data_IF_355350186933
#
_entry.id   IF_355350186933
#
_cell.length_a   1.000
_cell.length_b   1.000
_cell.length_c   1.000
_cell.angle_alpha   90.00
_cell.angle_beta   90.00
_cell.angle_gamma   90.00
#
_symmetry.space_group_name_H-M   'P 1'
#
loop_
_entity.id
_entity.type
_entity.pdbx_description
1 polymer ?
#
# COMPACT_ATOMS: atom_id res chain seq x y z
N UNK A 1 12.43 21.72 -9.24
CA UNK A 1 12.09 20.30 -8.52
C UNK A 1 10.05 20.50 -8.50
N UNK A 2 9.79 19.31 -8.98
CA UNK A 2 8.06 19.06 -8.69
C UNK A 2 7.23 19.95 -7.38
N UNK A 3 6.50 20.42 -7.32
CA UNK A 3 5.86 21.24 -5.95
C UNK A 3 5.18 20.23 -5.15
N UNK A 4 4.35 19.35 -6.19
CA UNK A 4 3.19 18.66 -5.76
C UNK A 4 3.60 17.36 -4.46
N UNK A 5 3.09 16.62 -3.45
CA UNK A 5 3.57 15.61 -2.52
C UNK A 5 4.24 14.49 -3.00
N UNK A 6 3.68 13.80 -4.33
CA UNK A 6 4.14 12.69 -5.30
C UNK A 6 4.98 13.15 -5.94
N UNK A 7 6.16 12.87 -6.12
CA UNK A 7 7.31 13.20 -7.03
C UNK A 7 7.66 12.03 -7.84
N UNK A 8 7.68 10.70 -7.39
CA UNK A 8 8.65 9.75 -7.90
C UNK A 8 8.20 9.74 -9.10
N UNK A 9 9.08 9.31 -10.32
CA UNK A 9 8.55 9.51 -11.28
C UNK A 9 8.05 7.86 -11.85
N UNK A 10 8.31 6.87 -11.24
CA UNK A 10 7.93 5.71 -11.27
C UNK A 10 6.27 5.69 -10.97
N UNK A 11 6.44 5.81 -10.15
CA UNK A 11 5.17 5.50 -9.12
C UNK A 11 3.85 6.56 -10.06
N UNK A 12 4.50 7.67 -9.76
CA UNK A 12 3.92 8.50 -11.23
C UNK A 12 3.22 7.97 -12.22
N UNK A 13 4.14 7.35 -12.83
CA UNK A 13 3.90 6.68 -14.33
C UNK A 13 2.95 5.32 -13.96
N UNK A 14 3.10 4.68 -13.14
CA UNK A 14 2.11 3.48 -12.92
C UNK A 14 0.97 3.73 -12.33
N UNK A 15 0.56 4.70 -11.22
CA UNK A 15 -0.75 5.59 -11.25
C UNK A 15 -1.39 6.06 -12.29
N UNK A 16 -0.73 6.97 -13.10
CA UNK A 16 -1.32 7.48 -14.34
C UNK A 16 -1.94 6.41 -15.40
N UNK A 17 -1.12 5.21 -15.02
CA UNK A 17 -1.96 4.31 -15.97
C UNK A 17 -3.30 3.20 -15.23
N UNK A 18 -3.43 3.38 -13.88
CA UNK A 18 -4.40 3.04 -12.72
C UNK A 18 -5.67 3.84 -14.01
N UNK A 19 -6.77 3.36 -13.26
CA UNK A 19 -8.49 3.73 -13.32
C UNK A 19 -8.95 2.74 -11.76
N UNK A 20 -10.49 3.72 -11.81
CA UNK A 20 -11.20 2.98 -10.94
C UNK A 20 -11.43 1.61 -10.74
N UNK A 21 -10.87 1.23 -9.47
CA UNK A 21 -10.87 -0.39 -9.25
C UNK A 21 -9.48 -0.79 -9.32
N UNK A 22 -8.65 -0.49 -9.97
CA UNK A 22 -7.40 -0.83 -9.77
C UNK A 22 -6.76 -0.81 -8.36
N UNK A 23 -5.78 -1.73 -8.11
CA UNK A 23 -5.18 -1.61 -6.93
C UNK A 23 -3.24 -1.38 -7.09
N UNK A 24 -3.04 -1.07 -5.49
CA UNK A 24 -1.83 -0.38 -4.99
C UNK A 24 -1.73 -0.98 -3.98
N UNK A 25 -0.53 -1.92 -3.65
CA UNK A 25 0.27 -2.43 -2.73
C UNK A 25 1.69 -1.35 -2.07
N UNK A 26 1.36 -1.32 -0.76
CA UNK A 26 1.58 -0.37 -0.28
C UNK A 26 2.73 -1.91 0.96
N UNK A 27 3.76 -2.02 1.03
CA UNK A 27 4.41 -3.29 1.70
C UNK A 27 5.55 -2.44 2.76
N UNK A 28 5.29 -3.48 3.89
CA UNK A 28 6.21 -2.85 4.93
C UNK A 28 7.57 -3.33 4.59
N UNK A 29 8.92 -3.09 4.89
CA UNK A 29 10.34 -3.82 4.79
C UNK A 29 10.34 -5.36 5.33
N UNK A 30 9.16 -6.13 5.55
CA UNK A 30 9.29 -7.61 5.51
C UNK A 30 8.37 -8.30 4.86
N UNK A 31 7.85 -7.79 4.13
CA UNK A 31 7.30 -7.91 3.11
C UNK A 31 7.46 -8.56 1.56
N UNK A 32 7.19 -9.92 1.36
CA UNK A 32 7.91 -10.59 0.17
C UNK A 32 7.56 -10.21 -1.50
N UNK A 33 7.80 -8.71 -1.57
CA UNK A 33 7.43 -7.83 -2.37
C UNK A 33 7.79 -8.42 -4.13
N UNK A 34 8.70 -9.18 -4.26
CA UNK A 34 8.82 -9.82 -5.67
C UNK A 34 8.21 -10.84 -5.85
N UNK A 35 8.25 -11.59 -4.77
CA UNK A 35 7.40 -12.85 -5.15
C UNK A 35 6.12 -12.88 -4.48
N UNK A 36 5.58 -11.92 -3.75
CA UNK A 36 4.37 -11.76 -3.55
C UNK A 36 3.45 -10.29 -4.11
N UNK A 37 3.65 -9.80 -5.55
CA UNK A 37 3.10 -8.91 -5.61
C UNK A 37 2.65 -8.99 -7.26
N UNK A 38 2.61 -10.24 -7.48
CA UNK A 38 1.88 -10.93 -9.10
C UNK A 38 2.50 -10.21 -10.40
N UNK A 39 2.48 -9.64 -11.37
CA UNK A 39 2.47 -8.39 -12.09
C UNK A 39 2.41 -7.09 -11.84
N UNK A 40 2.12 -6.96 -10.82
CA UNK A 40 2.31 -5.47 -10.77
C UNK A 40 3.93 -4.71 -11.06
N UNK A 41 3.96 -3.63 -11.10
CA UNK A 41 5.26 -3.06 -11.34
C UNK A 41 5.27 -2.35 -9.69
N UNK A 42 6.72 -2.91 -9.85
CA UNK A 42 7.55 -2.64 -8.37
C UNK A 42 7.94 -1.81 -8.10
N UNK A 43 8.50 -1.03 -7.55
CA UNK A 43 9.54 -0.08 -6.72
C UNK A 43 9.57 -0.05 -5.51
N UNK A 44 11.13 -0.32 -4.86
CA UNK A 44 11.58 -0.31 -4.19
C UNK A 44 12.36 0.93 -3.44
N UNK A 45 11.38 2.07 -2.22
CA UNK A 45 11.97 3.04 -1.80
C UNK A 45 12.85 2.59 -0.59
N UNK A 46 12.61 1.78 0.03
CA UNK A 46 13.82 1.88 1.19
C UNK A 46 15.01 1.77 1.07
N UNK A 47 15.49 3.10 1.66
CA UNK A 47 16.50 3.84 2.24
C UNK A 47 17.41 2.78 3.02
N UNK A 48 16.76 3.02 4.18
CA UNK A 48 17.48 2.38 5.25
C UNK A 48 16.37 1.97 6.24
N UNK A 49 15.92 1.13 7.48
CA UNK A 49 15.30 0.69 8.36
C UNK A 49 14.47 2.26 9.00
N UNK A 50 12.89 2.01 8.31
CA UNK A 50 12.48 2.88 8.84
C UNK A 50 12.03 4.64 7.86
N UNK A 51 12.81 4.74 6.70
CA UNK A 51 12.58 5.43 5.91
C UNK A 51 12.32 4.86 4.16
N UNK A 52 11.39 5.69 3.66
CA UNK A 52 10.24 5.93 3.76
C UNK A 52 9.42 4.56 4.60
N UNK A 53 8.75 5.05 5.90
CA UNK A 53 7.42 4.50 6.47
C UNK A 53 6.45 4.04 5.01
N UNK A 54 5.70 2.82 5.54
CA UNK A 54 4.42 3.21 4.65
C UNK A 54 2.90 4.40 4.81
N UNK A 55 3.02 4.61 6.09
CA UNK A 55 2.18 6.19 5.78
C UNK A 55 2.99 7.18 5.61
N UNK A 56 4.16 7.31 5.25
CA UNK A 56 4.61 8.33 4.74
C UNK A 56 4.14 7.57 2.56
N UNK A 57 4.45 7.24 2.31
CA UNK A 57 3.95 6.64 0.94
C UNK A 57 2.44 6.37 0.84
N UNK A 58 1.33 6.31 1.88
CA UNK A 58 0.19 6.93 1.64
C UNK A 58 -0.29 7.73 1.19
N UNK A 59 0.37 8.91 2.30
CA UNK A 59 0.02 10.20 2.12
C UNK A 59 0.48 10.99 0.99
N UNK A 60 1.37 10.31 0.18
CA UNK A 60 1.54 10.75 -1.04
C UNK A 60 0.98 10.22 -1.93
N UNK A 61 0.58 9.11 -2.18
CA UNK A 61 -0.58 8.37 -2.82
C UNK A 61 -1.95 9.05 -2.96
N UNK A 62 -2.68 8.99 -1.83
CA UNK A 62 -3.31 9.73 -1.13
C UNK A 62 -3.49 11.56 -1.68
N UNK A 63 -2.36 12.01 -2.23
CA UNK A 63 -2.24 13.23 -3.41
C UNK A 63 -2.92 13.32 -4.56
N UNK A 64 -2.74 11.58 -5.06
CA UNK A 64 -2.57 11.71 -6.48
C UNK A 64 -4.48 11.04 -6.66
N UNK A 65 -4.53 9.96 -6.36
CA UNK A 65 -5.55 9.29 -6.12
C UNK A 65 -6.64 9.38 -4.99
N UNK A 66 -7.91 9.07 -5.41
CA UNK A 66 -8.76 8.94 -4.40
C UNK A 66 -8.63 7.75 -4.15
N UNK A 67 -8.78 6.87 -2.71
CA UNK A 67 -8.57 5.36 -2.19
C UNK A 67 -10.36 5.30 -1.84
N UNK A 68 -10.95 3.83 -2.19
CA UNK A 68 -12.27 3.72 -1.67
C UNK A 68 -12.49 2.78 -1.19
N UNK A 69 -11.32 1.81 -0.71
CA UNK A 69 -11.08 0.43 -0.26
C UNK A 69 -9.96 0.06 0.64
N UNK A 70 -9.47 -0.47 1.23
CA UNK A 70 -8.13 -0.75 2.12
C UNK A 70 -8.40 -2.20 2.79
N UNK A 71 -7.64 -3.15 2.28
CA UNK A 71 -7.11 -4.63 2.87
C UNK A 71 -5.86 -4.62 3.57
N UNK A 72 -6.45 -5.25 4.83
CA UNK A 72 -4.66 -5.51 5.43
C UNK A 72 -4.62 -6.97 5.76
N UNK A 73 -3.27 -7.19 6.06
CA UNK A 73 -2.91 -8.66 7.04
C UNK A 73 -3.05 -8.90 8.17
N UNK A 74 -4.33 -9.46 8.76
CA UNK A 74 -4.53 -10.05 9.89
C UNK A 74 -3.79 -10.49 10.82
N UNK A 75 -2.81 -10.37 11.79
CA UNK A 75 -2.32 -11.12 12.86
C UNK A 75 -2.91 -12.34 13.41
N UNK A 76 -3.21 -13.56 12.99
CA UNK A 76 -4.43 -14.53 13.59
C UNK A 76 -4.00 -15.02 15.30
N UNK A 77 -3.23 -13.93 15.82
CA UNK A 77 -3.19 -13.97 17.22
C UNK A 77 -4.70 -13.41 17.88
N UNK A 78 -5.10 -12.55 17.42
CA UNK A 78 -5.91 -11.68 18.19
C UNK A 78 -5.85 -10.41 18.25
N UNK A 79 -4.98 -10.18 18.01
CA UNK A 79 -4.63 -8.58 18.21
C UNK A 79 -4.79 -7.88 17.28
N UNK A 80 -4.22 -6.39 17.58
CA UNK A 80 -4.72 -5.26 16.39
C UNK A 80 -3.34 -4.74 16.30
N UNK A 81 -3.01 -4.40 15.37
CA UNK A 81 -1.57 -3.74 15.02
C UNK A 81 -2.40 -2.62 15.21
N UNK A 82 -0.99 -1.49 15.63
CA UNK A 82 -1.24 -0.04 16.46
C UNK A 82 -1.72 0.88 15.06
N UNK A 83 -0.67 0.25 13.62
CA UNK A 83 -0.82 1.12 12.21
C UNK A 83 -2.15 1.15 11.94
N UNK A 84 -3.20 -0.05 12.22
CA UNK A 84 -4.16 0.32 11.62
C UNK A 84 -4.88 1.12 12.28
N UNK A 85 -5.05 1.68 13.23
CA UNK A 85 -5.31 3.06 13.94
C UNK A 85 -5.09 4.26 12.98
N UNK A 86 -3.85 4.30 12.60
CA UNK A 86 -3.65 4.97 12.11
C UNK A 86 -4.18 4.98 10.39
N UNK A 87 -3.37 3.88 9.79
CA UNK A 87 -4.74 3.96 8.34
C UNK A 87 -5.94 4.33 8.51
N UNK A 88 -7.03 4.11 9.11
CA UNK A 88 -7.92 4.18 9.49
C UNK A 88 -8.14 5.92 9.56
N UNK A 89 -7.25 6.24 10.40
CA UNK A 89 -7.37 8.03 10.33
C UNK A 89 -7.08 8.88 8.92
N UNK A 90 -6.02 8.27 8.67
CA UNK A 90 -5.43 8.92 7.39
C UNK A 90 -6.27 8.38 6.34
N UNK A 91 -7.75 7.39 6.51
CA UNK A 91 -8.50 7.08 4.89
C UNK A 91 -9.95 7.33 5.64
N UNK A 92 -9.82 8.51 6.68
CA UNK A 92 -11.06 9.76 7.24
C UNK A 92 -12.04 8.51 7.47
N UNK A 93 -11.98 7.40 8.35
CA UNK A 93 -12.15 6.75 9.08
C UNK A 93 -12.73 5.43 8.71
N UNK A 94 -12.24 5.50 7.37
CA UNK A 94 -12.65 4.13 6.21
C UNK A 94 -12.44 2.94 6.91
N UNK A 95 -13.36 1.78 7.10
CA UNK A 95 -13.02 0.25 7.89
C UNK A 95 -12.33 -0.31 6.78
N UNK A 96 -11.01 -0.92 7.48
CA UNK A 96 -10.26 -1.77 7.14
C UNK A 96 -10.56 -3.60 6.83
N UNK A 97 -11.06 -3.89 5.57
CA UNK A 97 -10.92 -5.13 5.39
C UNK A 97 -10.08 -6.18 5.57
N UNK A 98 -10.08 -6.58 6.95
CA UNK A 98 -9.34 -7.74 7.45
C UNK A 98 -8.70 -8.81 6.52
N UNK A 99 -7.48 -9.43 6.17
CA UNK A 99 -7.30 -10.74 5.54
C UNK A 99 -6.00 -11.16 6.17
N UNK A 100 -6.42 -13.07 6.42
CA UNK A 100 -5.60 -13.55 6.81
C UNK A 100 -3.88 -13.70 5.65
N UNK A 101 -2.80 -13.95 6.45
CA UNK A 101 -1.87 -14.08 5.75
C UNK A 101 -1.96 -14.36 4.77
N UNK A 102 -2.12 -15.45 3.89
CA UNK A 102 -2.11 -16.04 2.73
C UNK A 102 -2.97 -15.55 2.17
N UNK A 103 -4.49 -15.44 2.64
CA UNK A 103 -5.10 -14.34 1.23
C UNK A 103 -4.97 -13.23 1.11
N UNK A 104 -4.16 -12.80 1.81
CA UNK A 104 -3.50 -11.19 1.78
C UNK A 104 -2.35 -11.36 0.57
N UNK A 105 -1.36 -12.50 0.62
CA UNK A 105 -0.62 -12.61 -0.67
C UNK A 105 -1.08 -12.91 -2.23
N UNK A 106 -2.32 -14.03 -1.84
CA UNK A 106 -3.11 -14.24 -3.11
C UNK A 106 -3.88 -12.55 -3.28
N UNK A 107 -4.57 -11.71 -2.60
CA UNK A 107 -4.75 -10.66 -3.26
C UNK A 107 -3.92 -9.69 -3.37
N UNK A 108 -3.02 -9.88 -3.47
CA UNK A 108 -1.69 -9.05 -3.82
C UNK A 108 -1.47 -9.28 -5.12
N UNK A 109 -1.40 -10.91 -5.59
CA UNK A 109 -0.97 -11.37 -6.59
C UNK A 109 -1.83 -10.79 -7.73
N UNK A 110 -3.58 -10.76 -7.44
CA UNK A 110 -3.91 -10.31 -8.51
C UNK A 110 -4.08 -9.72 -9.77
N UNK A 111 -4.53 -9.84 -10.78
CA UNK A 111 -4.02 -8.48 -11.94
C UNK A 111 -4.68 -7.70 -11.59
N UNK A 112 -5.18 -7.14 -11.05
CA UNK A 112 -6.31 -5.86 -10.45
C UNK A 112 -4.74 -5.08 -9.97
N UNK A 113 -3.82 -5.72 -9.17
CA UNK A 113 -3.07 -4.73 -8.83
C UNK A 113 -1.51 -4.70 -9.92
N UNK A 114 -1.69 -3.01 -9.43
CA UNK A 114 -1.00 -2.56 -10.43
C UNK A 114 0.40 -1.98 -10.56
N UNK A 115 0.25 -1.52 -8.92
CA UNK A 115 1.81 -1.17 -8.39
C UNK A 115 2.07 -1.49 -6.94
N UNK A 116 2.98 -2.06 -6.82
CA UNK A 116 3.57 -2.53 -5.33
C UNK A 116 4.68 -2.00 -5.26
N UNK A 117 4.64 -1.11 -3.96
CA UNK A 117 5.74 -0.36 -3.28
C UNK A 117 6.24 -1.00 -2.34
N UNK A 118 7.46 -1.18 -2.32
CA UNK A 118 8.21 -1.83 -0.96
C UNK A 118 8.73 -0.61 -0.06
N UNK A 119 8.95 -0.41 1.17
CA UNK A 119 9.28 0.49 1.76
C UNK A 119 10.12 -0.18 3.13
N UNK A 120 11.01 1.52 4.04
CA UNK A 120 11.56 0.82 5.11
C UNK A 120 10.82 0.82 6.36
N UNK A 121 9.80 0.70 5.76
CA UNK A 121 8.94 0.17 7.25
C UNK A 121 9.40 -1.11 8.25
N UNK A 122 9.61 -0.60 9.31
CA UNK A 122 9.97 -1.59 10.16
C UNK A 122 8.87 -2.31 11.52
N UNK A 123 7.86 -1.80 11.29
CA UNK A 123 6.40 -2.42 11.91
C UNK A 123 5.71 -3.48 11.35
N UNK A 124 5.82 -4.86 11.59
CA UNK A 124 4.80 -5.70 11.15
C UNK A 124 3.39 -5.75 10.80
N UNK A 125 3.31 -6.97 10.14
CA UNK A 125 1.73 -6.26 9.33
C UNK A 125 1.21 -4.85 8.96
N UNK A 126 1.88 -3.74 8.72
CA UNK A 126 2.02 -2.46 8.40
C UNK A 126 1.86 -2.73 6.77
N UNK A 127 1.12 -3.62 6.19
CA UNK A 127 0.56 -4.01 4.42
C UNK A 127 -0.47 -2.97 4.49
N UNK A 128 -1.01 -2.22 3.14
CA UNK A 128 -1.63 -1.90 3.00
C UNK A 128 -2.46 -2.55 1.59
N UNK A 129 -3.17 -2.86 0.94
CA UNK A 129 -3.37 -3.03 -0.02
C UNK A 129 -4.66 -1.96 -0.15
N UNK A 130 -4.78 -0.76 -1.28
CA UNK A 130 -5.79 0.29 -1.43
C UNK A 130 -6.24 0.16 -2.60
N UNK A 131 -7.87 0.68 -2.81
CA UNK A 131 -8.25 0.08 -4.40
C UNK A 131 -8.79 1.77 -4.78
N UNK A 132 -8.05 2.07 -5.79
CA UNK A 132 -8.22 3.14 -6.32
C UNK A 132 -9.95 3.49 -6.64
N UNK A 133 -10.21 4.96 -6.11
CA UNK A 133 -12.05 5.16 -6.50
C UNK A 133 -12.02 6.02 -7.83
N UNK A 134 -13.26 6.89 -7.92
CA UNK A 134 -13.44 7.84 -8.57
C UNK A 134 -12.84 9.11 -8.31
N UNK A 135 -12.05 9.68 -9.65
CA UNK A 135 -11.81 11.37 -8.93
C UNK A 135 -13.08 12.21 -8.66
#
# INVERSE_FOLDING_TARGET
MLTGKLIHPDIMAALALCGHGDKVLIADGNYPLDSKSGQAETVYLGLTPGLPTVTDVLQAIQSAVNIEKAEVMDPADGTTPEIFGQFQSMLGGMELSKLGRYEFYDACCQPGVRLAISTGEKRTFANLLVTIGVA
#
